data_IF_341192702852
#
_entry.id   IF_341192702852
#
_cell.length_a   1.000
_cell.length_b   1.000
_cell.length_c   1.000
_cell.angle_alpha   90.00
_cell.angle_beta   90.00
_cell.angle_gamma   90.00
#
_symmetry.space_group_name_H-M   'P 1'
#
loop_
_entity.id
_entity.type
_entity.pdbx_description
1 polymer ?
#
# COMPACT_ATOMS: atom_id res chain seq x y z
N UNK A 1 8.78 -16.10 -33.66
CA UNK A 1 8.42 -16.78 -32.38
C UNK A 1 7.57 -15.74 -31.73
N UNK A 2 6.55 -16.06 -31.53
CA UNK A 2 5.36 -15.72 -30.47
C UNK A 2 4.80 -16.33 -29.00
N UNK A 3 4.65 -15.80 -28.13
CA UNK A 3 4.19 -16.31 -27.10
C UNK A 3 3.47 -14.91 -26.10
N UNK A 4 2.60 -15.26 -25.93
CA UNK A 4 1.70 -14.23 -25.02
C UNK A 4 1.15 -14.56 -23.76
N UNK A 5 1.13 -14.11 -22.70
CA UNK A 5 0.32 -14.59 -21.21
C UNK A 5 -0.05 -13.37 -21.25
N UNK A 6 -1.53 -13.67 -21.32
CA UNK A 6 -2.80 -13.69 -21.37
C UNK A 6 -3.41 -14.78 -19.86
N UNK A 7 -4.43 -14.48 -18.82
CA UNK A 7 -4.39 -15.11 -17.60
C UNK A 7 -5.76 -15.89 -18.30
N UNK A 8 -5.72 -17.17 -18.47
CA UNK A 8 -6.40 -18.22 -18.51
C UNK A 8 -7.08 -18.70 -17.61
N UNK A 9 -8.56 -18.76 -17.36
CA UNK A 9 -8.93 -18.75 -15.49
C UNK A 9 -9.75 -20.14 -16.11
N UNK A 10 -9.42 -21.30 -15.92
CA UNK A 10 -10.22 -22.69 -15.92
C UNK A 10 -10.53 -23.00 -14.88
N UNK A 11 -12.12 -22.88 -14.30
CA UNK A 11 -12.73 -23.12 -12.84
C UNK A 11 -12.85 -24.51 -12.67
N UNK A 12 -13.16 -24.77 -11.12
CA UNK A 12 -13.50 -25.87 -10.31
C UNK A 12 -12.56 -26.51 -9.20
N UNK A 13 -12.74 -25.32 -8.05
CA UNK A 13 -12.05 -25.96 -6.82
C UNK A 13 -12.61 -25.04 -5.68
N UNK A 14 -13.11 -25.98 -5.11
CA UNK A 14 -13.98 -25.44 -3.47
C UNK A 14 -12.81 -25.92 -2.68
N UNK A 15 -11.98 -25.54 -2.64
CA UNK A 15 -10.08 -24.98 -1.85
C UNK A 15 -10.03 -23.84 -1.66
N UNK A 16 -9.92 -23.96 -0.58
CA UNK A 16 -9.41 -22.57 0.49
C UNK A 16 -9.22 -21.44 -0.52
N UNK A 17 -9.82 -20.42 -0.72
CA UNK A 17 -9.78 -18.78 -0.66
C UNK A 17 -8.78 -18.55 -0.20
N UNK A 18 -7.36 -18.27 -0.73
CA UNK A 18 -6.14 -17.12 -0.20
C UNK A 18 -6.96 -15.70 0.35
N UNK A 19 -7.38 -15.79 1.25
CA UNK A 19 -7.58 -14.28 1.75
C UNK A 19 -6.37 -13.65 1.11
N UNK A 20 -6.69 -12.92 -0.23
CA UNK A 20 -5.27 -12.47 -0.55
C UNK A 20 -5.26 -10.88 0.43
N UNK A 21 -4.85 -10.31 1.41
CA UNK A 21 -4.37 -9.12 1.38
C UNK A 21 -4.15 -8.67 0.54
N UNK A 22 -4.74 -6.92 0.29
CA UNK A 22 -3.71 -6.40 -1.03
C UNK A 22 -2.31 -6.81 -0.83
N UNK A 23 -1.69 -7.30 -1.58
CA UNK A 23 -0.33 -7.91 -1.69
C UNK A 23 0.22 -6.09 -1.91
N UNK A 24 1.51 -5.88 -1.77
CA UNK A 24 2.20 -4.54 -0.98
C UNK A 24 1.89 -3.53 -2.51
N UNK A 25 2.28 -2.74 -2.68
CA UNK A 25 1.84 -1.79 -3.27
C UNK A 25 3.37 -0.72 -3.74
N UNK A 26 3.93 -0.85 -4.90
CA UNK A 26 5.02 -0.44 -5.04
C UNK A 26 4.96 0.66 -6.07
N UNK A 27 5.46 2.29 -5.77
CA UNK A 27 5.57 3.48 -6.85
C UNK A 27 6.71 4.06 -6.81
N UNK A 28 6.74 4.54 -8.34
CA UNK A 28 7.66 4.92 -8.77
C UNK A 28 7.36 6.50 -9.61
N UNK A 29 8.53 7.52 -8.94
CA UNK A 29 8.28 8.73 -9.19
C UNK A 29 6.26 9.00 -8.78
N UNK A 30 6.51 9.95 -7.85
CA UNK A 30 5.46 10.65 -7.10
C UNK A 30 5.82 12.37 -6.44
N UNK A 31 4.66 13.10 -6.45
CA UNK A 31 4.80 14.10 -5.50
C UNK A 31 4.42 13.29 -4.04
N UNK A 32 3.78 12.49 -3.95
CA UNK A 32 3.66 11.98 -2.64
C UNK A 32 3.56 10.60 -2.67
N UNK A 33 4.36 10.03 -1.80
CA UNK A 33 4.32 8.03 -1.17
C UNK A 33 3.22 8.14 -0.32
N UNK A 34 2.61 9.06 -0.07
CA UNK A 34 1.18 8.23 0.87
C UNK A 34 0.77 9.94 1.73
N UNK A 35 -0.59 10.22 0.80
CA UNK A 35 -1.30 11.45 1.05
C UNK A 35 -2.45 11.34 2.18
N UNK A 36 -3.08 11.60 3.10
CA UNK A 36 -3.70 11.23 4.41
C UNK A 36 -4.25 12.38 4.83
N UNK A 37 -5.18 13.12 4.35
CA UNK A 37 -5.59 14.19 5.22
C UNK A 37 -7.30 14.11 5.64
N UNK A 38 -7.17 13.53 6.78
CA UNK A 38 -8.91 14.13 7.40
C UNK A 38 -9.45 15.04 7.70
N UNK A 39 -10.58 15.19 7.98
CA UNK A 39 -11.66 16.63 8.67
C UNK A 39 -11.11 16.49 10.30
N UNK A 40 -10.75 17.54 11.04
CA UNK A 40 -10.97 17.53 12.20
C UNK A 40 -11.62 17.18 13.21
N UNK A 41 -12.90 17.28 12.57
CA UNK A 41 -14.01 16.87 13.51
C UNK A 41 -14.30 15.12 13.36
N UNK A 42 -13.57 14.51 12.18
CA UNK A 42 -14.07 13.28 11.97
C UNK A 42 -12.26 12.93 11.46
N UNK A 43 -11.37 12.32 11.90
CA UNK A 43 -10.02 11.93 11.95
C UNK A 43 -9.96 10.79 11.33
N UNK A 44 -9.24 10.23 10.18
CA UNK A 44 -9.30 9.15 9.80
C UNK A 44 -8.50 8.32 10.58
N UNK A 45 -8.98 7.26 10.39
CA UNK A 45 -8.33 6.18 11.95
C UNK A 45 -8.28 4.81 11.40
N UNK A 46 -7.84 3.94 12.48
CA UNK A 46 -7.73 3.16 12.15
C UNK A 46 -7.08 2.39 11.00
N UNK A 47 -6.41 2.52 9.91
CA UNK A 47 -5.05 2.51 9.16
C UNK A 47 -4.42 1.42 9.15
N UNK A 48 -4.09 0.76 8.35
CA UNK A 48 -2.71 -0.49 8.76
C UNK A 48 -2.49 -0.41 7.44
N UNK A 49 -1.22 -0.04 6.83
CA UNK A 49 -0.35 -0.14 6.42
C UNK A 49 0.68 -0.67 5.93
N UNK A 50 0.75 -1.99 5.58
CA UNK A 50 1.75 -2.87 5.38
C UNK A 50 2.59 -3.79 3.93
N UNK A 51 3.85 -3.56 3.77
CA UNK A 51 4.31 -3.90 2.88
C UNK A 51 4.28 -3.18 1.51
N UNK A 52 4.38 -2.18 2.10
CA UNK A 52 4.76 -0.71 0.97
C UNK A 52 6.39 0.05 0.35
N UNK A 53 6.28 0.10 -0.63
CA UNK A 53 7.83 0.47 -0.68
C UNK A 53 7.26 1.83 -2.02
N UNK A 54 8.00 2.78 -2.07
CA UNK A 54 7.77 4.25 -2.71
C UNK A 54 9.61 4.33 -3.53
N UNK A 55 9.52 4.84 -4.95
CA UNK A 55 11.16 5.19 -4.91
C UNK A 55 10.59 6.56 -5.80
N UNK A 56 11.72 7.41 -5.83
CA UNK A 56 11.79 9.01 -6.04
C UNK A 56 10.25 9.66 -6.38
N UNK A 57 10.06 9.32 -4.74
CA UNK A 57 8.79 10.63 -4.09
C UNK A 57 9.42 11.52 -3.50
N UNK A 58 8.95 13.45 -4.24
CA UNK A 58 9.41 14.30 -3.29
C UNK A 58 9.04 14.55 -1.47
N UNK A 59 7.77 14.27 -1.81
CA UNK A 59 7.44 13.82 0.09
C UNK A 59 6.95 12.41 0.06
N UNK A 60 7.78 11.73 1.01
CA UNK A 60 7.25 10.64 1.51
C UNK A 60 6.10 10.34 2.28
N UNK A 61 5.76 11.35 2.81
CA UNK A 61 4.56 10.89 3.61
C UNK A 61 3.85 12.66 4.17
N UNK A 62 2.00 12.62 4.28
CA UNK A 62 1.31 13.53 4.82
C UNK A 62 0.59 12.90 5.12
N UNK A 63 0.48 13.74 6.69
CA UNK A 63 -0.43 12.73 7.70
C UNK A 63 -0.96 13.89 8.04
N UNK A 64 -2.64 14.38 7.83
CA UNK A 64 -3.21 15.60 8.72
C UNK A 64 -4.87 14.73 9.18
N UNK A 65 -4.88 15.47 10.48
CA UNK A 65 -6.08 14.74 11.02
C UNK A 65 -6.24 13.01 11.01
N UNK A 66 -5.05 12.42 11.38
CA UNK A 66 -4.64 10.42 11.70
C UNK A 66 -4.98 10.31 12.45
N UNK A 67 -4.91 9.56 12.71
CA UNK A 67 -4.81 8.79 14.27
C UNK A 67 -5.16 7.10 14.46
N UNK A 68 -4.12 6.64 14.64
CA UNK A 68 -3.91 4.96 15.14
C UNK A 68 -3.77 4.22 13.33
N UNK A 69 -2.53 5.28 13.17
CA UNK A 69 -1.82 5.04 11.70
C UNK A 69 -0.49 3.76 12.10
N UNK A 70 -0.94 2.75 12.03
CA UNK A 70 0.41 1.40 11.81
C UNK A 70 0.97 1.26 10.39
N UNK A 71 1.81 1.15 10.58
CA UNK A 71 2.95 1.01 9.43
C UNK A 71 3.58 -0.22 9.20
N UNK A 72 4.05 -1.04 8.78
CA UNK A 72 4.94 -2.03 9.28
C UNK A 72 5.49 -2.43 7.88
N UNK A 73 6.52 -2.49 7.94
CA UNK A 73 7.42 -2.85 6.28
C UNK A 73 7.13 -1.85 5.14
N UNK A 74 7.27 -0.64 5.59
CA UNK A 74 6.85 0.54 4.76
C UNK A 74 8.30 0.74 4.40
N UNK A 75 8.62 1.60 3.21
CA UNK A 75 9.90 1.77 2.77
C UNK A 75 9.61 3.17 1.65
N UNK A 76 10.42 4.48 1.87
CA UNK A 76 10.17 5.32 0.74
C UNK A 76 11.82 5.89 0.60
N UNK A 77 11.61 6.33 -0.44
CA UNK A 77 13.27 6.71 -1.11
C UNK A 77 14.47 5.52 -0.09
N UNK A 78 14.45 4.42 0.09
CA UNK A 78 15.05 3.70 0.34
C UNK A 78 15.33 3.63 2.12
N UNK A 79 14.57 4.94 2.54
CA UNK A 79 14.23 5.12 4.38
C UNK A 79 13.08 4.32 4.68
N UNK A 80 12.95 3.51 5.53
CA UNK A 80 12.43 2.37 6.38
C UNK A 80 11.42 3.49 7.57
N UNK A 81 10.02 3.31 7.14
CA UNK A 81 8.86 3.59 7.81
C UNK A 81 8.14 2.83 8.80
N UNK A 82 8.26 2.48 9.93
CA UNK A 82 7.96 1.69 10.73
C UNK A 82 7.13 2.36 12.16
N UNK A 83 5.95 2.10 12.78
CA UNK A 83 5.37 2.86 13.64
C UNK A 83 5.03 1.95 14.53
N UNK A 84 6.09 1.14 15.38
CA UNK A 84 5.88 1.07 16.60
C UNK A 84 4.17 1.01 17.10
#
# INVERSE_FOLDING_TARGET
MRRAAAYDDPGGGCGSRPTRSAAGWSSRNGDYALYLRGYERSPITNLNITDASSDNVTTPMLLENVSGLHLSDVTSNGVPYDTR
#
